data_IF_542333866073
#
_entry.id   IF_542333866073
#
_cell.length_a   1.000
_cell.length_b   1.000
_cell.length_c   1.000
_cell.angle_alpha   90.00
_cell.angle_beta   90.00
_cell.angle_gamma   90.00
#
_symmetry.space_group_name_H-M   'P 1'
#
loop_
_entity.id
_entity.type
_entity.pdbx_description
1 polymer ?
#
# COMPACT_ATOMS: atom_id res chain seq x y z
N UNK A 1 15.53 -3.18 5.64
CA UNK A 1 15.62 -4.01 4.69
C UNK A 1 15.88 -2.91 3.15
N UNK A 2 16.40 -2.50 2.04
CA UNK A 2 16.20 -1.68 0.94
C UNK A 2 14.39 -1.27 0.43
N UNK A 3 13.96 -2.62 0.65
CA UNK A 3 12.60 -2.30 0.65
C UNK A 3 11.54 -1.51 1.98
N UNK A 4 11.79 -1.63 2.65
CA UNK A 4 11.67 -1.12 3.65
C UNK A 4 11.84 0.73 4.11
N UNK A 5 12.91 0.80 3.48
CA UNK A 5 13.57 2.34 3.64
C UNK A 5 12.80 2.61 2.38
N UNK A 6 12.80 2.21 1.66
CA UNK A 6 11.81 3.11 0.14
C UNK A 6 10.26 2.96 1.26
N UNK A 7 9.99 2.29 1.64
CA UNK A 7 8.19 2.53 1.94
C UNK A 7 8.42 3.35 2.82
N UNK A 8 9.09 3.41 3.92
CA UNK A 8 9.16 4.94 4.84
C UNK A 8 9.52 5.97 4.77
N UNK A 9 10.49 6.46 3.74
CA UNK A 9 10.43 7.41 2.53
C UNK A 9 9.38 7.78 1.91
N UNK A 10 8.94 6.70 1.21
CA UNK A 10 7.59 7.39 0.46
C UNK A 10 6.49 7.53 1.02
N UNK A 11 6.10 6.89 2.66
CA UNK A 11 5.20 7.58 3.79
C UNK A 11 5.52 9.05 4.18
N UNK A 12 6.38 9.39 3.96
CA UNK A 12 6.54 10.98 4.03
C UNK A 12 6.20 11.72 2.96
N UNK A 13 5.85 11.25 2.05
CA UNK A 13 5.23 12.58 0.55
C UNK A 13 4.55 11.82 0.09
N UNK A 14 3.54 12.17 0.58
CA UNK A 14 1.99 12.31 0.45
C UNK A 14 1.50 12.21 -1.26
N UNK A 15 1.95 13.30 -1.64
CA UNK A 15 2.10 12.97 -3.46
C UNK A 15 2.47 11.79 -4.20
N UNK A 16 3.06 11.10 -3.72
CA UNK A 16 3.51 9.94 -4.00
C UNK A 16 2.47 8.83 -4.00
N UNK A 17 1.48 8.70 -2.76
CA UNK A 17 0.67 7.50 -2.71
C UNK A 17 -0.49 7.89 -2.24
N UNK A 18 -1.02 9.06 -1.78
CA UNK A 18 -2.15 9.84 -1.53
C UNK A 18 -2.81 10.02 -2.67
N UNK A 19 -4.18 9.56 -3.39
CA UNK A 19 -5.02 10.22 -4.33
C UNK A 19 -5.94 11.41 -4.19
N UNK A 20 -6.47 11.34 -2.54
CA UNK A 20 -6.76 12.66 -2.49
C UNK A 20 -6.21 14.38 -2.31
N UNK A 21 -4.86 14.13 -2.61
CA UNK A 21 -4.12 15.38 -2.61
C UNK A 21 -4.98 15.93 -4.01
N UNK A 22 -4.80 18.10 -3.68
CA UNK A 22 -5.03 18.65 -5.07
C UNK A 22 -4.79 18.19 -6.24
N UNK A 23 -5.35 18.51 -7.51
CA UNK A 23 -4.56 18.22 -8.86
C UNK A 23 -3.61 19.10 -8.92
N UNK A 24 -3.44 19.84 -8.83
CA UNK A 24 -2.25 21.32 -8.11
C UNK A 24 -1.08 20.44 -8.12
N UNK A 25 -1.25 19.33 -7.21
CA UNK A 25 -0.21 18.94 -6.75
C UNK A 25 0.74 17.56 -7.03
N UNK A 26 -0.42 17.30 -8.18
CA UNK A 26 -0.40 15.87 -8.80
C UNK A 26 0.64 16.17 -10.18
N UNK A 27 0.98 17.11 -10.20
CA UNK A 27 1.59 17.58 -11.90
C UNK A 27 3.09 16.94 -11.95
N UNK A 28 3.05 16.35 -13.29
CA UNK A 28 4.37 15.03 -13.65
C UNK A 28 5.35 16.08 -13.17
N UNK A 29 5.98 17.57 -13.27
CA UNK A 29 7.24 17.93 -12.61
C UNK A 29 7.19 17.58 -10.94
N UNK A 30 6.08 17.98 -10.54
CA UNK A 30 6.19 18.01 -9.03
C UNK A 30 6.55 16.44 -8.76
N UNK A 31 5.89 15.71 -9.08
CA UNK A 31 6.11 14.05 -8.91
C UNK A 31 7.68 13.38 -9.34
N UNK A 32 8.34 14.17 -9.98
CA UNK A 32 9.51 13.88 -10.97
C UNK A 32 10.59 14.32 -9.42
N UNK A 33 9.90 15.68 -9.32
CA UNK A 33 10.91 16.43 -8.17
C UNK A 33 10.79 15.57 -7.03
N UNK A 34 9.81 15.19 -6.44
CA UNK A 34 9.69 14.23 -5.46
C UNK A 34 10.43 12.60 -5.56
N UNK A 35 10.25 11.66 -6.79
CA UNK A 35 10.95 10.72 -6.76
C UNK A 35 12.83 10.74 -6.86
N UNK A 36 13.29 12.47 -7.11
CA UNK A 36 14.37 12.37 -7.24
C UNK A 36 14.84 12.99 -5.69
N UNK A 37 13.85 13.54 -5.13
CA UNK A 37 14.05 13.48 -3.56
C UNK A 37 14.56 12.35 -2.84
N UNK A 38 13.55 10.90 -3.29
CA UNK A 38 13.36 9.77 -2.55
C UNK A 38 15.02 8.66 -3.04
N UNK A 39 15.40 9.23 -4.71
CA UNK A 39 16.75 8.99 -4.71
C UNK A 39 17.67 9.56 -4.05
N UNK A 40 17.57 10.88 -3.22
CA UNK A 40 19.03 11.86 -2.76
C UNK A 40 19.01 11.40 -1.39
N UNK A 41 17.55 10.60 -0.39
CA UNK A 41 17.17 9.86 0.96
C UNK A 41 18.04 8.78 0.79
N UNK A 42 17.76 8.56 -0.33
CA UNK A 42 18.53 6.12 -0.87
C UNK A 42 19.43 6.42 -1.12
N UNK A 43 20.65 7.68 -0.81
CA UNK A 43 21.50 7.49 -0.62
C UNK A 43 22.82 6.87 -1.82
N UNK A 44 22.09 6.88 -2.73
CA UNK A 44 22.45 6.28 -3.95
C UNK A 44 22.10 4.42 -3.62
N UNK A 45 21.31 4.05 -3.22
CA UNK A 45 20.98 2.63 -2.97
C UNK A 45 20.25 2.63 -4.20
N UNK A 46 19.52 3.20 -4.62
CA UNK A 46 18.84 3.11 -6.11
C UNK A 46 18.39 4.41 -6.94
N UNK A 47 18.80 4.16 -8.39
CA UNK A 47 18.03 5.32 -8.91
C UNK A 47 16.86 5.37 -8.77
N UNK A 48 16.49 6.72 -9.36
CA UNK A 48 14.75 7.06 -9.54
C UNK A 48 13.95 5.85 -10.09
N UNK A 49 14.63 5.53 -11.73
CA UNK A 49 13.40 4.65 -12.16
C UNK A 49 13.30 3.26 -11.40
N UNK A 50 14.60 2.77 -10.38
CA UNK A 50 14.59 1.59 -9.54
C UNK A 50 13.02 1.71 -8.58
N UNK A 51 13.62 3.17 -7.82
CA UNK A 51 12.44 3.17 -6.99
C UNK A 51 11.45 3.40 -7.26
N UNK A 52 11.17 3.71 -8.59
CA UNK A 52 9.93 3.87 -9.02
C UNK A 52 9.17 2.70 -9.20
N UNK A 53 9.62 1.50 -10.15
CA UNK A 53 9.90 0.10 -10.50
C UNK A 53 9.71 -0.90 -9.31
N UNK A 54 10.19 -0.25 -8.38
CA UNK A 54 10.63 -1.54 -6.80
C UNK A 54 8.84 -0.83 -6.14
N UNK A 55 8.32 0.63 -6.12
CA UNK A 55 7.57 1.18 -5.41
C UNK A 55 6.26 0.39 -5.94
N UNK A 56 6.07 0.28 -6.94
CA UNK A 56 4.80 -0.11 -7.57
C UNK A 56 5.07 -1.77 -8.14
N UNK A 57 5.31 -2.46 -7.85
CA UNK A 57 5.40 -3.75 -7.32
C UNK A 57 5.12 -4.06 -5.83
N UNK A 58 5.80 -3.06 -5.40
CA UNK A 58 5.34 -3.41 -3.61
C UNK A 58 3.68 -3.26 -3.20
N UNK A 59 3.21 -2.19 -4.06
CA UNK A 59 1.98 -1.71 -4.09
C UNK A 59 1.07 -2.55 -5.15
N UNK A 60 1.61 -3.04 -6.02
CA UNK A 60 0.63 -4.44 -6.64
C UNK A 60 0.65 -5.63 -5.67
N UNK A 61 1.75 -6.19 -5.23
CA UNK A 61 1.53 -7.13 -4.07
C UNK A 61 1.17 -6.62 -2.86
N UNK A 62 1.18 -5.62 -2.02
CA UNK A 62 0.03 -5.20 -1.00
C UNK A 62 -1.53 -5.33 -1.39
N UNK A 63 -1.90 -4.88 -2.88
CA UNK A 63 -3.40 -4.47 -3.11
C UNK A 63 -3.73 -6.07 -3.76
N UNK A 64 -3.00 -7.02 -4.24
CA UNK A 64 -3.03 -8.26 -4.10
C UNK A 64 -2.99 -9.39 -2.77
N UNK A 65 -2.35 -9.19 -1.95
CA UNK A 65 -2.56 -9.45 -0.52
C UNK A 65 -3.88 -8.98 -0.13
N UNK A 66 -4.11 -7.56 -0.01
CA UNK A 66 -5.74 -7.26 0.54
C UNK A 66 -6.68 -7.71 -0.22
N UNK A 67 -6.67 -8.14 -1.15
CA UNK A 67 -7.56 -8.45 -2.09
C UNK A 67 -8.35 -10.33 -1.28
N UNK A 68 -6.98 -10.70 -1.15
CA UNK A 68 -6.92 -11.78 -0.80
C UNK A 68 -7.54 -12.76 0.65
N UNK A 69 -6.90 -10.59 1.73
CA UNK A 69 -7.32 -11.60 3.50
C UNK A 69 -9.25 -10.52 3.26
N UNK A 70 -9.54 -9.65 2.33
CA UNK A 70 -10.79 -9.53 2.10
C UNK A 70 -11.36 -10.99 1.41
N UNK A 71 -11.72 -11.59 0.48
CA UNK A 71 -12.18 -12.31 -0.27
C UNK A 71 -11.99 -13.64 0.86
N UNK A 72 -11.47 -14.03 1.54
CA UNK A 72 -10.99 -14.92 2.69
C UNK A 72 -12.72 -14.58 3.17
N UNK A 73 -13.45 -15.81 2.89
CA UNK A 73 -15.07 -16.51 3.87
C UNK A 73 -14.75 -17.52 3.75
N UNK A 74 -14.15 -18.57 5.00
CA UNK A 74 -14.63 -19.73 5.03
C UNK A 74 -15.94 -20.55 5.32
N UNK A 75 -16.54 -20.25 4.04
CA UNK A 75 -18.13 -20.68 3.78
C UNK A 75 -18.24 -22.57 3.53
N UNK A 76 -18.15 -23.14 4.22
CA UNK A 76 -18.76 -24.31 3.99
C UNK A 76 -17.94 -25.01 5.02
N UNK A 77 -18.45 -26.47 5.61
CA UNK A 77 -18.31 -27.28 6.48
C UNK A 77 -17.23 -28.39 5.81
N UNK A 78 -17.21 -28.48 4.52
CA UNK A 78 -16.18 -29.46 3.96
C UNK A 78 -14.25 -28.63 3.59
N UNK A 79 -14.75 -27.25 3.72
CA UNK A 79 -13.52 -26.31 3.64
C UNK A 79 -12.61 -26.84 4.74
N UNK A 80 -12.00 -27.59 3.75
CA UNK A 80 -10.24 -28.00 4.68
C UNK A 80 -9.40 -26.73 4.46
N UNK A 81 -8.73 -26.21 6.06
CA UNK A 81 -7.79 -25.39 5.92
C UNK A 81 -6.64 -24.85 4.56
N UNK A 82 -7.02 -24.35 3.78
CA UNK A 82 -5.93 -24.10 2.96
C UNK A 82 -5.02 -23.33 3.37
N UNK A 83 -3.75 -24.36 3.20
CA UNK A 83 -2.30 -23.79 3.36
C UNK A 83 -2.01 -22.25 4.03
N UNK A 84 -1.77 -22.01 5.39
CA UNK A 84 -1.71 -20.76 5.88
C UNK A 84 -0.72 -19.98 4.98
N UNK A 85 -1.98 -18.70 4.59
CA UNK A 85 -1.43 -17.63 3.28
C UNK A 85 -0.41 -17.03 3.87
N UNK A 86 0.39 -16.79 2.37
CA UNK A 86 2.05 -16.21 2.86
C UNK A 86 1.78 -14.76 3.26
N UNK A 87 2.08 -14.05 4.95
CA UNK A 87 1.64 -12.70 5.00
C UNK A 87 2.62 -11.90 3.89
N UNK A 88 1.90 -10.78 3.54
CA UNK A 88 2.98 -10.10 2.38
C UNK A 88 4.02 -9.13 3.89
N UNK A 89 4.75 -9.22 3.80
CA UNK A 89 5.99 -9.16 5.18
C UNK A 89 5.88 -7.60 5.14
N UNK A 90 5.58 -6.42 4.37
CA UNK A 90 5.12 -5.04 4.38
C UNK A 90 3.99 -4.70 4.88
N UNK A 91 3.01 -5.54 4.93
CA UNK A 91 1.44 -5.28 4.85
C UNK A 91 1.36 -3.96 5.99
N UNK A 92 1.81 -4.16 6.97
CA UNK A 92 1.45 -3.67 8.31
C UNK A 92 2.08 -1.89 7.38
N UNK A 93 3.32 -1.96 7.41
CA UNK A 93 4.24 -0.49 7.03
C UNK A 93 3.54 -0.01 6.03
N UNK A 94 2.18 -0.89 4.69
CA UNK A 94 2.04 -0.09 3.82
C UNK A 94 0.85 0.18 4.22
N UNK A 95 -0.06 -0.26 5.11
CA UNK A 95 -1.15 0.38 5.42
C UNK A 95 -1.68 2.00 5.15
N UNK A 96 -1.00 3.01 5.02
CA UNK A 96 -0.54 4.11 5.08
C UNK A 96 -0.96 4.53 3.47
N UNK A 97 -0.95 3.40 2.57
CA UNK A 97 -1.65 3.93 1.08
C UNK A 97 -3.61 3.83 1.26
N UNK A 98 -3.60 3.17 1.83
CA UNK A 98 -4.88 3.04 2.19
C UNK A 98 -5.60 4.13 1.79
N UNK A 99 -6.94 4.56 0.94
CA UNK A 99 -7.39 5.43 0.79
C UNK A 99 -8.43 5.50 2.42
N UNK A 100 -8.29 6.72 2.87
CA UNK A 100 -9.17 7.02 4.39
C UNK A 100 -10.66 6.75 4.32
N UNK A 101 -11.24 6.61 2.58
CA UNK A 101 -12.50 6.67 2.65
C UNK A 101 -12.78 5.41 2.55
N UNK A 102 -11.92 4.37 2.28
CA UNK A 102 -12.27 3.20 2.57
C UNK A 102 -11.86 2.33 3.46
N UNK A 103 -11.38 2.88 4.45
CA UNK A 103 -11.47 2.35 5.51
C UNK A 103 -12.41 2.88 6.24
N UNK A 104 -13.10 3.67 6.41
CA UNK A 104 -14.10 4.28 7.12
C UNK A 104 -15.40 3.90 6.56
N UNK A 105 -15.57 3.20 5.45
CA UNK A 105 -16.60 2.61 4.72
C UNK A 105 -16.33 0.68 5.51
N UNK A 106 -15.26 0.67 5.55
CA UNK A 106 -14.98 -0.91 6.23
C UNK A 106 -15.43 -0.84 7.22
N UNK A 107 -14.99 0.16 8.22
CA UNK A 107 -15.07 0.05 9.75
C UNK A 107 -16.87 0.51 10.08
N UNK A 108 -16.86 1.26 9.27
CA UNK A 108 -18.89 1.01 9.52
C UNK A 108 -19.41 -0.32 9.10
N UNK A 109 -18.86 -0.65 8.20
CA UNK A 109 -20.06 -2.06 7.55
C UNK A 109 -19.66 -3.62 8.58
N UNK A 110 -18.70 -3.18 9.03
CA UNK A 110 -18.40 -4.35 9.68
C UNK A 110 -18.74 -4.07 11.81
N UNK A 111 -18.65 -2.57 12.04
CA UNK A 111 -19.64 -2.61 13.10
C UNK A 111 -21.14 -2.59 12.76
N UNK A 112 -21.85 -2.26 11.67
CA UNK A 112 -23.18 -2.59 10.97
C UNK A 112 -23.66 -4.53 11.26
N UNK A 113 -22.70 -4.91 10.60
CA UNK A 113 -22.54 -6.52 10.74
C UNK A 113 -22.83 -7.41 11.84
N UNK A 114 -21.82 -6.86 12.76
CA UNK A 114 -21.80 -7.53 14.68
C UNK A 114 -22.61 -7.04 14.70
N UNK A 115 -23.00 -5.93 15.09
CA UNK A 115 -24.36 -5.54 15.41
C UNK A 115 -25.91 -5.65 15.63
N UNK A 116 -26.14 -6.90 14.39
CA UNK A 116 -27.20 -7.66 13.92
C UNK A 116 -26.93 -8.73 13.69
#
# INVERSE_FOLDING_TARGET
DRDEMLINIIQTKPALWNFQIPLSERTKAKKKALWKEVQNMLGGLMTMDEAMKRWKYLRDCYVRYKRQIKAYVPSGSAAQPTKKQKVFRFYELMQFVDDPLENARYIYFYIFLINY
#
